data_IF_220128798258
#
_entry.id   IF_220128798258
#
_cell.length_a   1.000
_cell.length_b   1.000
_cell.length_c   1.000
_cell.angle_alpha   90.00
_cell.angle_beta   90.00
_cell.angle_gamma   90.00
#
_symmetry.space_group_name_H-M   'P 1'
#
loop_
_entity.id
_entity.type
_entity.pdbx_description
1 polymer ?
#
# COMPACT_ATOMS: atom_id res chain seq x y z
N UNK A 1 -14.48 -77.39 10.98
CA UNK A 1 -14.78 -75.92 11.45
C UNK A 1 -13.58 -74.78 11.66
N UNK A 2 -13.33 -73.94 10.68
CA UNK A 2 -12.33 -73.15 10.98
C UNK A 2 -13.45 -71.62 11.06
N UNK A 3 -13.22 -71.26 11.85
CA UNK A 3 -13.95 -69.82 11.76
C UNK A 3 -12.85 -68.87 10.94
N UNK A 4 -13.79 -68.16 10.15
CA UNK A 4 -13.21 -67.45 8.93
C UNK A 4 -13.00 -65.76 9.46
N UNK A 5 -11.62 -65.34 9.83
CA UNK A 5 -11.52 -63.94 10.73
C UNK A 5 -11.83 -62.82 9.25
N UNK A 6 -12.76 -61.73 10.11
CA UNK A 6 -13.11 -60.95 9.14
C UNK A 6 -11.86 -59.66 9.20
N UNK A 7 -11.20 -59.62 8.54
CA UNK A 7 -10.36 -58.33 8.63
C UNK A 7 -11.38 -56.68 8.41
N UNK A 8 -11.24 -56.45 9.66
CA UNK A 8 -11.23 -54.68 10.00
C UNK A 8 -10.11 -54.09 9.08
N UNK A 9 -10.71 -53.39 7.81
CA UNK A 9 -9.73 -52.10 7.32
C UNK A 9 -9.95 -50.83 8.31
N UNK A 10 -9.02 -50.46 8.90
CA UNK A 10 -9.38 -49.58 9.60
C UNK A 10 -8.50 -48.40 8.70
N UNK A 11 -9.51 -47.26 7.65
CA UNK A 11 -8.69 -46.08 6.95
C UNK A 11 -8.23 -45.60 8.00
N UNK A 12 -7.18 -44.82 8.40
CA UNK A 12 -6.68 -43.95 8.79
C UNK A 12 -7.14 -42.21 8.57
N UNK A 13 -7.46 -41.10 9.61
CA UNK A 13 -7.91 -40.14 8.88
C UNK A 13 -6.76 -39.78 8.13
N UNK A 14 -6.99 -39.96 6.95
CA UNK A 14 -6.01 -38.56 5.77
C UNK A 14 -6.12 -37.35 6.18
N UNK A 15 -5.30 -36.59 7.58
CA UNK A 15 -5.41 -35.21 7.76
C UNK A 15 -5.03 -35.01 6.12
N UNK A 16 -5.67 -34.02 5.61
CA UNK A 16 -5.75 -33.30 4.57
C UNK A 16 -4.95 -32.00 5.11
N UNK A 17 -3.34 -31.92 5.09
CA UNK A 17 -2.56 -30.87 5.68
C UNK A 17 -3.18 -29.95 4.46
N UNK A 18 -3.73 -29.07 4.50
CA UNK A 18 -4.37 -28.26 3.77
C UNK A 18 -3.30 -27.01 3.92
N UNK A 19 -2.54 -27.21 2.63
CA UNK A 19 -1.21 -25.93 2.36
C UNK A 19 -2.04 -24.76 1.95
N UNK A 20 -2.63 -23.93 3.20
CA UNK A 20 -2.86 -22.95 3.27
C UNK A 20 -1.65 -22.12 2.92
N UNK A 21 -0.45 -22.96 1.98
CA UNK A 21 0.30 -21.69 1.12
C UNK A 21 -0.85 -20.12 0.76
N UNK A 22 -0.72 -19.90 1.49
CA UNK A 22 -1.41 -18.13 1.16
C UNK A 22 -0.55 -18.14 0.06
N UNK A 23 -1.62 -18.00 -1.08
CA UNK A 23 -1.13 -17.17 -2.31
C UNK A 23 -1.16 -15.86 -2.37
N UNK A 24 0.09 -15.83 -1.89
CA UNK A 24 -0.31 -13.86 -1.31
C UNK A 24 -0.12 -13.24 -3.07
N UNK A 25 -0.45 -12.30 -3.34
CA UNK A 25 -0.11 -11.38 -4.92
C UNK A 25 0.81 -10.85 -4.31
N UNK A 26 2.03 -10.77 -4.00
CA UNK A 26 2.81 -10.32 -3.98
C UNK A 26 3.26 -9.19 -4.51
N UNK A 27 2.92 -9.09 -5.98
CA UNK A 27 2.88 -8.39 -6.96
C UNK A 27 1.81 -7.00 -6.66
N UNK A 28 0.67 -7.87 -6.27
CA UNK A 28 -0.48 -6.69 -5.74
C UNK A 28 -0.28 -5.67 -4.93
N UNK A 29 0.57 -6.42 -3.76
CA UNK A 29 0.49 -5.87 -2.65
C UNK A 29 1.73 -4.69 -2.86
N UNK A 30 2.89 -5.15 -3.52
CA UNK A 30 3.84 -4.68 -3.41
C UNK A 30 3.43 -3.28 -4.73
N UNK A 31 2.51 -3.64 -5.63
CA UNK A 31 2.17 -2.33 -6.50
C UNK A 31 1.45 -1.72 -5.94
N UNK A 32 0.37 -1.80 -4.83
CA UNK A 32 0.29 -0.64 -3.84
C UNK A 32 0.53 -0.35 -2.78
N UNK A 33 1.56 -0.60 -2.34
CA UNK A 33 3.03 -0.07 -1.43
C UNK A 33 3.66 0.40 -2.10
N UNK A 34 4.45 0.38 -3.21
CA UNK A 34 4.86 1.30 -4.10
C UNK A 34 4.30 2.30 -5.01
N UNK A 35 3.15 2.52 -4.92
CA UNK A 35 1.77 3.89 -5.08
C UNK A 35 1.67 4.66 -4.36
N UNK A 36 1.35 3.97 -2.75
CA UNK A 36 1.46 5.17 -1.52
C UNK A 36 2.93 5.39 -1.51
N UNK A 37 3.57 4.83 -1.82
CA UNK A 37 5.35 5.69 -1.69
C UNK A 37 5.58 6.67 -2.41
N UNK A 38 5.16 6.33 -3.84
CA UNK A 38 4.92 7.38 -4.85
C UNK A 38 4.31 8.45 -4.41
N UNK A 39 2.80 8.36 -4.23
CA UNK A 39 2.28 9.56 -3.73
C UNK A 39 2.45 10.34 -2.55
N UNK A 40 3.04 9.71 -1.81
CA UNK A 40 3.60 10.15 0.11
C UNK A 40 4.76 11.01 -0.62
N UNK A 41 5.51 10.63 -1.39
CA UNK A 41 6.67 11.40 -2.07
C UNK A 41 6.74 12.60 -2.79
N UNK A 42 5.24 12.63 -3.45
CA UNK A 42 4.32 13.28 -4.51
C UNK A 42 3.95 14.57 -3.47
N UNK A 43 2.84 14.24 -2.87
CA UNK A 43 2.87 15.00 -1.08
C UNK A 43 3.54 15.61 -0.70
N UNK A 44 4.40 15.13 0.12
CA UNK A 44 6.01 16.24 0.42
C UNK A 44 6.64 16.99 -0.06
N UNK A 45 6.85 16.44 -1.34
CA UNK A 45 7.87 17.46 -2.17
C UNK A 45 6.77 18.64 -2.52
N UNK A 46 5.23 18.15 -2.99
CA UNK A 46 4.54 19.65 -2.69
C UNK A 46 4.43 20.55 -1.82
N UNK A 47 4.06 19.51 -1.19
CA UNK A 47 3.61 20.42 0.57
C UNK A 47 4.81 20.82 1.50
N UNK A 48 5.98 20.76 1.06
CA UNK A 48 7.62 20.93 1.86
C UNK A 48 8.23 21.34 0.43
N UNK A 49 8.98 20.76 -0.03
CA UNK A 49 9.61 20.95 -0.91
C UNK A 49 9.59 22.43 -1.84
N UNK A 50 8.57 22.31 -2.63
CA UNK A 50 8.11 23.09 -3.85
C UNK A 50 7.25 24.72 -3.10
N UNK A 51 7.59 24.78 -1.40
CA UNK A 51 7.33 25.96 -0.88
C UNK A 51 8.28 27.04 -0.63
N UNK A 52 9.41 26.71 -1.25
CA UNK A 52 10.32 27.82 -0.95
C UNK A 52 11.84 27.21 -1.15
N UNK A 53 12.14 26.06 -1.24
CA UNK A 53 13.59 25.40 -0.84
C UNK A 53 14.23 25.01 -2.18
N UNK A 54 13.64 24.04 -3.28
CA UNK A 54 13.53 24.16 -4.22
C UNK A 54 12.27 23.40 -5.43
N UNK A 55 12.44 24.12 -6.43
CA UNK A 55 11.34 24.00 -7.25
C UNK A 55 12.09 23.45 -8.52
N UNK A 56 11.36 21.82 -8.96
CA UNK A 56 11.59 21.24 -9.94
C UNK A 56 11.63 21.65 -11.11
N UNK A 57 9.98 22.66 -11.17
CA UNK A 57 9.53 23.46 -12.09
C UNK A 57 9.88 24.83 -12.54
N UNK A 58 10.79 25.54 -11.81
CA UNK A 58 11.02 26.84 -11.57
C UNK A 58 11.78 27.40 -10.99
N UNK A 59 11.62 28.65 -10.63
CA UNK A 59 12.51 29.71 -10.03
C UNK A 59 11.04 30.03 -9.47
N UNK A 60 10.04 30.07 -10.10
CA UNK A 60 8.61 30.19 -9.00
C UNK A 60 7.90 29.33 -9.15
N UNK A 61 7.81 28.66 -7.47
CA UNK A 61 6.75 27.90 -7.01
C UNK A 61 5.58 28.06 -7.36
N UNK A 62 5.13 27.74 -8.48
CA UNK A 62 3.70 27.94 -8.88
C UNK A 62 2.64 27.37 -8.22
N UNK A 63 3.01 26.10 -7.32
CA UNK A 63 2.35 25.62 -5.82
C UNK A 63 2.01 26.22 -4.89
N UNK A 64 3.21 27.42 -4.50
CA UNK A 64 3.39 28.52 -3.45
C UNK A 64 3.00 29.47 -3.97
N UNK A 65 2.93 29.96 -5.05
CA UNK A 65 2.20 31.36 -5.17
C UNK A 65 0.48 31.03 -5.30
N UNK A 66 0.14 29.74 -5.82
CA UNK A 66 -1.37 29.20 -5.61
C UNK A 66 -2.17 29.34 -4.14
N UNK A 67 -1.20 28.45 -3.25
CA UNK A 67 -1.33 28.09 -2.09
C UNK A 67 -1.91 29.55 -1.52
N UNK A 68 -0.49 30.70 -1.29
CA UNK A 68 -0.36 31.72 -0.87
C UNK A 68 -1.72 32.88 -1.29
N UNK A 69 -2.31 32.92 -2.40
CA UNK A 69 -3.42 33.39 -2.74
C UNK A 69 -4.65 32.54 -2.18
N UNK A 70 -4.67 31.42 -2.25
CA UNK A 70 -5.71 30.33 -1.56
C UNK A 70 -5.94 31.31 -0.45
N UNK A 71 -4.80 31.63 0.35
CA UNK A 71 -5.26 31.75 2.08
C UNK A 71 -5.40 33.63 2.32
N UNK A 72 -4.77 34.27 1.31
CA UNK A 72 -5.56 35.86 1.25
C UNK A 72 -7.11 35.90 0.36
N UNK A 73 -7.44 34.69 -0.09
CA UNK A 73 -9.02 34.74 -0.64
C UNK A 73 -9.39 34.43 0.67
N UNK A 74 -9.22 33.22 1.58
CA UNK A 74 -10.02 32.48 2.51
C UNK A 74 -9.60 34.43 4.10
N UNK A 75 -9.00 34.74 3.66
CA UNK A 75 -8.80 36.19 4.23
C UNK A 75 -7.74 35.97 5.80
N UNK A 76 -7.33 34.67 5.54
CA UNK A 76 -5.86 34.87 6.19
C UNK A 76 -4.44 35.56 6.01
N UNK A 77 -4.00 36.58 6.58
CA UNK A 77 -2.52 37.36 6.53
C UNK A 77 -1.74 36.84 6.13
N UNK A 78 -1.14 37.55 4.93
CA UNK A 78 0.51 37.30 4.78
C UNK A 78 1.50 38.09 5.48
N UNK A 79 2.78 37.41 6.14
CA UNK A 79 3.83 38.07 6.40
C UNK A 79 4.91 37.91 5.75
#
# INVERSE_FOLDING_TARGET
MIPKGAAVSTSAPVVDAQDQSISSPVSARALWLGGVLVLSLLLYYFIGIDQGATSLFGQDSHIHEFVHDARHFLGFPCH
#
